data_IF_649916704018
#
_entry.id   IF_649916704018
#
_cell.length_a   1.000
_cell.length_b   1.000
_cell.length_c   1.000
_cell.angle_alpha   90.00
_cell.angle_beta   90.00
_cell.angle_gamma   90.00
#
_symmetry.space_group_name_H-M   'P 1'
#
loop_
_entity.id
_entity.type
_entity.pdbx_description
1 polymer ?
#
# COMPACT_ATOMS: atom_id res chain seq x y z
N UNK A 1 -19.92 11.01 3.31
CA UNK A 1 -18.88 9.91 2.46
C UNK A 1 -19.51 10.03 1.82
N UNK A 2 -19.25 10.17 0.03
CA UNK A 2 -20.24 10.49 -0.71
C UNK A 2 -19.10 9.14 -1.59
N UNK A 3 -20.33 8.28 -1.62
CA UNK A 3 -20.24 7.27 -2.26
C UNK A 3 -19.88 7.61 -3.66
N UNK A 4 -19.03 7.56 -4.43
CA UNK A 4 -18.73 7.75 -5.58
C UNK A 4 -19.23 6.69 -6.28
N UNK A 5 -20.18 6.57 -7.44
CA UNK A 5 -20.53 5.59 -7.96
C UNK A 5 -19.49 5.01 -9.17
N UNK A 6 -18.99 3.54 -8.71
CA UNK A 6 -17.56 3.55 -9.23
C UNK A 6 -17.70 3.01 -10.60
N UNK A 7 -17.31 3.33 -11.41
CA UNK A 7 -17.77 2.50 -12.70
C UNK A 7 -17.01 1.04 -12.72
N UNK A 8 -18.10 -0.01 -12.89
CA UNK A 8 -17.17 -1.26 -12.54
C UNK A 8 -16.15 -1.66 -13.30
N UNK A 9 -15.82 -1.46 -14.48
CA UNK A 9 -14.07 -1.24 -14.86
C UNK A 9 -13.31 -0.78 -13.94
N UNK A 10 -13.57 0.63 -13.07
CA UNK A 10 -12.86 1.06 -12.43
C UNK A 10 -12.51 0.31 -11.60
N UNK A 11 -13.47 -0.46 -10.62
CA UNK A 11 -13.52 -1.42 -9.20
C UNK A 11 -12.52 -2.50 -9.86
N UNK A 12 -12.80 -3.00 -11.35
CA UNK A 12 -11.93 -4.21 -11.35
C UNK A 12 -10.80 -3.75 -11.76
N UNK A 13 -10.02 -2.91 -12.31
CA UNK A 13 -8.39 -2.12 -12.00
C UNK A 13 -8.37 -1.86 -10.52
N UNK A 14 -9.17 -1.77 -9.79
CA UNK A 14 -8.81 -1.58 -8.35
C UNK A 14 -8.45 -2.80 -7.21
N UNK A 15 -8.89 -3.70 -8.06
CA UNK A 15 -8.90 -5.17 -6.99
C UNK A 15 -7.71 -5.71 -6.68
N UNK A 16 -7.63 -6.03 -5.33
CA UNK A 16 -6.35 -6.70 -4.66
C UNK A 16 -6.28 -8.17 -5.86
N UNK A 17 -7.50 -8.79 -5.58
CA UNK A 17 -7.38 -9.81 -6.22
C UNK A 17 -6.56 -9.87 -7.50
N UNK A 18 -7.36 -8.59 -8.46
CA UNK A 18 -6.11 -8.60 -9.87
C UNK A 18 -5.08 -8.85 -9.68
N UNK A 19 -4.20 -8.00 -8.78
CA UNK A 19 -3.06 -7.72 -8.71
C UNK A 19 -2.19 -8.78 -8.11
N UNK A 20 -2.87 -9.92 -7.08
CA UNK A 20 -2.25 -11.06 -6.78
C UNK A 20 -2.35 -11.90 -7.95
N UNK A 21 -3.64 -11.98 -8.61
CA UNK A 21 -3.22 -13.25 -9.73
C UNK A 21 -2.26 -12.95 -10.46
N UNK A 22 -2.17 -11.36 -11.09
CA UNK A 22 -0.86 -11.21 -11.71
C UNK A 22 0.48 -11.13 -11.41
N UNK A 23 0.73 -10.88 -10.00
CA UNK A 23 2.13 -11.15 -9.35
C UNK A 23 2.56 -12.50 -9.42
N UNK A 24 1.24 -13.59 -8.90
CA UNK A 24 1.58 -15.20 -9.54
C UNK A 24 2.09 -15.54 -10.01
N UNK A 25 1.37 -14.91 -11.80
CA UNK A 25 1.58 -15.03 -12.84
C UNK A 25 2.71 -15.10 -13.47
N UNK A 26 3.31 -13.65 -12.95
CA UNK A 26 4.39 -13.09 -13.25
C UNK A 26 5.92 -13.56 -12.62
N UNK A 27 5.31 -14.47 -10.90
CA UNK A 27 6.38 -15.22 -11.20
C UNK A 27 6.79 -16.16 -11.52
N UNK A 28 5.23 -17.39 -11.45
CA UNK A 28 5.11 -18.52 -12.04
C UNK A 28 6.48 -18.27 -13.29
N UNK A 29 5.93 -17.40 -14.33
CA UNK A 29 6.56 -17.15 -16.00
C UNK A 29 7.96 -16.73 -15.25
N UNK A 30 8.53 -16.05 -14.66
CA UNK A 30 10.13 -15.81 -13.94
C UNK A 30 10.43 -16.89 -13.80
N UNK A 31 10.52 -17.37 -12.77
CA UNK A 31 10.63 -19.12 -11.99
C UNK A 31 11.07 -20.08 -13.60
N UNK A 32 9.98 -19.73 -14.47
CA UNK A 32 10.37 -21.03 -15.86
C UNK A 32 11.23 -20.33 -16.45
N UNK A 33 11.35 -19.16 -16.68
CA UNK A 33 12.30 -18.49 -17.54
C UNK A 33 13.49 -18.42 -17.05
N UNK A 34 13.83 -18.29 -16.00
CA UNK A 34 15.14 -18.81 -15.07
C UNK A 34 15.49 -20.27 -15.20
N UNK A 35 14.59 -21.41 -15.31
CA UNK A 35 14.82 -22.45 -15.44
C UNK A 35 15.11 -22.83 -17.14
N UNK A 36 14.70 -21.78 -17.84
CA UNK A 36 14.58 -22.80 -19.48
C UNK A 36 15.57 -21.53 -20.29
N UNK A 37 16.81 -22.02 -20.61
CA UNK A 37 17.92 -20.86 -21.22
C UNK A 37 17.00 -19.78 -22.25
N UNK A 38 17.74 -18.53 -21.98
CA UNK A 38 17.03 -17.24 -22.52
C UNK A 38 17.92 -17.18 -23.75
N UNK A 39 17.27 -16.71 -25.15
CA UNK A 39 18.14 -16.38 -26.00
C UNK A 39 18.59 -17.27 -26.80
N UNK A 40 18.59 -18.89 -26.54
CA UNK A 40 19.31 -19.82 -27.19
C UNK A 40 19.19 -20.52 -28.42
N UNK A 41 20.09 -20.57 -29.44
CA UNK A 41 20.00 -21.09 -30.36
C UNK A 41 18.45 -22.40 -30.71
N UNK A 42 17.60 -22.41 -31.61
CA UNK A 42 16.97 -23.39 -31.95
C UNK A 42 17.61 -25.13 -31.81
N UNK A 43 18.24 -25.37 -32.65
CA UNK A 43 19.46 -25.97 -32.51
C UNK A 43 19.48 -26.79 -30.73
N UNK A 44 20.04 -25.86 -30.12
CA UNK A 44 20.06 -26.32 -28.67
C UNK A 44 18.87 -26.80 -28.16
N UNK A 45 17.42 -25.52 -28.10
CA UNK A 45 16.17 -26.52 -27.77
C UNK A 45 15.84 -27.52 -27.90
N UNK A 46 16.27 -27.84 -29.18
CA UNK A 46 15.71 -29.42 -29.89
C UNK A 46 16.30 -30.36 -28.65
N UNK A 47 17.95 -30.62 -28.72
CA UNK A 47 18.83 -30.84 -28.51
C UNK A 47 18.23 -31.02 -26.52
N UNK A 48 17.75 -30.12 -26.26
CA UNK A 48 17.63 -30.25 -25.06
C UNK A 48 15.81 -30.65 -24.18
N UNK A 49 15.12 -30.34 -25.19
CA UNK A 49 13.60 -30.48 -24.88
C UNK A 49 12.85 -31.20 -25.86
N UNK A 50 13.65 -31.90 -27.27
CA UNK A 50 13.10 -32.30 -28.32
C UNK A 50 12.11 -31.70 -29.86
N UNK A 51 12.33 -31.57 -30.64
CA UNK A 51 11.32 -31.06 -31.91
C UNK A 51 10.26 -30.41 -31.13
N UNK A 52 9.09 -31.28 -30.50
CA UNK A 52 7.64 -30.91 -30.04
C UNK A 52 7.77 -29.78 -29.08
N UNK A 53 8.54 -29.69 -28.33
CA UNK A 53 8.77 -28.76 -27.30
C UNK A 53 8.72 -27.46 -27.73
N UNK A 54 10.11 -27.76 -28.56
CA UNK A 54 11.16 -26.61 -28.96
C UNK A 54 10.07 -25.84 -29.84
N UNK A 55 9.00 -26.32 -30.71
CA UNK A 55 8.31 -25.61 -31.22
C UNK A 55 7.35 -25.09 -30.62
N UNK A 56 6.92 -25.54 -29.38
CA UNK A 56 6.04 -24.88 -28.25
C UNK A 56 6.59 -23.77 -27.39
N UNK A 57 7.88 -23.55 -27.17
CA UNK A 57 8.71 -22.31 -26.83
C UNK A 57 8.70 -21.12 -27.82
N UNK A 58 9.12 -21.94 -28.87
CA UNK A 58 8.78 -20.55 -29.60
C UNK A 58 7.72 -20.18 -30.38
N UNK A 59 6.12 -21.09 -29.97
CA UNK A 59 4.63 -20.49 -29.86
C UNK A 59 4.33 -19.28 -29.20
N UNK A 60 5.33 -19.64 -28.28
CA UNK A 60 5.15 -18.78 -26.65
C UNK A 60 6.01 -17.76 -26.68
N UNK A 61 6.64 -17.52 -27.26
CA UNK A 61 7.86 -16.84 -27.63
C UNK A 61 8.88 -16.66 -25.90
N UNK A 62 8.59 -18.16 -25.55
CA UNK A 62 9.50 -18.49 -24.63
C UNK A 62 11.30 -18.08 -24.56
N UNK A 63 11.90 -18.46 -25.50
CA UNK A 63 13.31 -17.94 -26.09
C UNK A 63 13.31 -16.76 -25.30
N UNK A 64 12.81 -15.87 -25.59
CA UNK A 64 12.43 -14.22 -25.42
C UNK A 64 11.78 -13.92 -24.40
N UNK A 65 11.07 -14.74 -23.21
CA UNK A 65 10.29 -14.35 -22.39
C UNK A 65 9.89 -12.97 -21.80
N UNK A 66 10.97 -12.33 -21.42
CA UNK A 66 10.67 -11.24 -21.30
C UNK A 66 10.27 -9.79 -21.89
N UNK A 67 10.30 -10.09 -23.07
CA UNK A 67 10.38 -8.89 -24.32
C UNK A 67 8.93 -9.59 -24.95
N UNK A 68 8.14 -11.08 -24.45
CA UNK A 68 6.99 -11.70 -25.15
C UNK A 68 5.45 -10.53 -25.16
N UNK A 69 5.22 -10.49 -26.28
CA UNK A 69 3.56 -9.33 -25.53
C UNK A 69 3.14 -9.88 -24.66
N UNK A 70 2.69 -11.32 -24.40
CA UNK A 70 1.60 -11.61 -23.25
C UNK A 70 2.53 -11.51 -21.71
N UNK A 71 3.88 -11.48 -21.78
CA UNK A 71 5.00 -11.16 -20.59
C UNK A 71 4.60 -9.61 -20.40
N UNK A 72 4.99 -8.87 -21.42
CA UNK A 72 4.64 -7.14 -21.44
C UNK A 72 3.03 -6.85 -21.15
N UNK A 73 2.09 -7.95 -21.41
CA UNK A 73 0.76 -7.64 -21.12
C UNK A 73 0.24 -7.86 -19.70
N UNK A 74 0.71 -8.71 -19.41
CA UNK A 74 0.78 -8.94 -18.09
C UNK A 74 1.32 -8.00 -17.00
N UNK A 75 2.36 -7.66 -17.45
CA UNK A 75 3.39 -6.77 -16.43
C UNK A 75 2.48 -5.28 -16.44
N UNK A 76 1.72 -4.84 -17.76
CA UNK A 76 1.52 -3.47 -18.14
C UNK A 76 -0.24 -3.38 -17.17
N UNK A 77 -0.63 -4.41 -17.42
CA UNK A 77 -1.87 -4.75 -16.20
C UNK A 77 -1.70 -4.59 -14.98
N UNK A 78 -0.23 -5.50 -14.79
CA UNK A 78 -0.06 -5.35 -13.09
C UNK A 78 0.18 -3.83 -12.81
N UNK A 79 1.02 -3.02 -13.38
CA UNK A 79 1.30 -1.89 -13.43
C UNK A 79 0.21 -0.82 -13.59
N UNK A 80 -0.98 -1.06 -14.32
CA UNK A 80 -2.21 -0.02 -14.06
C UNK A 80 -2.87 -0.63 -13.63
N UNK A 81 -2.89 -1.70 -12.38
CA UNK A 81 -3.99 -1.77 -11.15
C UNK A 81 -3.31 -1.04 -9.93
N UNK A 82 -1.63 -1.32 -10.40
CA UNK A 82 -0.90 -0.40 -8.60
C UNK A 82 -1.20 1.22 -8.94
N UNK A 83 -1.31 1.01 -10.33
CA UNK A 83 -1.67 2.92 -10.41
C UNK A 83 -2.58 3.34 -10.10
N UNK A 84 -3.64 2.53 -10.38
CA UNK A 84 -5.55 3.34 -9.84
C UNK A 84 -5.50 2.83 -8.38
N UNK A 85 -4.95 1.89 -7.95
CA UNK A 85 -5.00 1.42 -6.52
C UNK A 85 -4.29 2.43 -5.80
N UNK A 86 -2.98 3.25 -6.10
CA UNK A 86 -2.41 4.31 -5.35
C UNK A 86 -3.17 5.62 -5.87
N UNK A 87 -4.08 5.83 -6.93
CA UNK A 87 -4.83 7.41 -7.21
C UNK A 87 -5.76 7.11 -5.90
N UNK A 88 -6.65 5.99 -6.02
CA UNK A 88 -8.18 6.22 -5.11
C UNK A 88 -7.65 6.11 -3.87
N UNK A 89 -6.57 5.26 -3.49
CA UNK A 89 -6.06 5.42 -2.34
C UNK A 89 -5.46 6.29 -1.31
N UNK A 90 -4.70 7.18 -2.13
CA UNK A 90 -4.07 8.34 -1.78
C UNK A 90 -4.54 9.14 -1.02
N UNK A 91 -6.01 10.08 -1.43
CA UNK A 91 -6.16 10.93 -0.63
C UNK A 91 -6.92 10.39 0.41
N UNK A 92 -7.06 9.08 1.17
CA UNK A 92 -7.47 8.35 2.09
C UNK A 92 -6.44 8.94 2.89
N UNK A 93 -5.35 7.91 2.42
CA UNK A 93 -4.16 8.27 3.46
C UNK A 93 -3.55 9.28 3.67
N UNK A 94 -3.59 10.53 2.80
CA UNK A 94 -3.57 11.89 3.24
C UNK A 94 -4.06 12.41 4.50
N UNK A 95 -5.29 12.26 3.98
CA UNK A 95 -5.99 12.89 4.69
C UNK A 95 -6.30 12.14 6.22
N UNK A 96 -5.66 11.01 6.25
CA UNK A 96 -5.37 10.13 7.73
C UNK A 96 -4.05 10.84 8.31
N UNK A 97 -2.92 10.71 7.47
CA UNK A 97 -1.78 11.70 8.28
C UNK A 97 -1.77 13.33 8.70
N UNK A 98 -2.65 13.86 7.98
CA UNK A 98 -2.66 15.35 7.99
C UNK A 98 -4.16 15.48 8.84
N UNK A 99 -4.73 14.32 9.67
CA UNK A 99 -5.79 14.53 10.07
C UNK A 99 -5.12 15.66 11.41
N UNK A 100 -6.56 16.12 11.56
CA UNK A 100 -6.46 17.50 13.01
C UNK A 100 -7.41 16.47 14.41
N UNK A 101 -6.75 15.79 14.82
CA UNK A 101 -6.99 14.49 15.90
C UNK A 101 -7.87 15.73 17.23
N UNK A 102 -7.08 17.05 17.02
CA UNK A 102 -7.48 17.95 18.40
C UNK A 102 -9.11 18.44 18.33
N UNK A 103 -9.65 18.52 17.19
CA UNK A 103 -10.93 18.33 16.96
C UNK A 103 -12.35 17.45 17.37
N UNK A 104 -11.71 16.46 17.98
CA UNK A 104 -12.77 15.14 18.43
C UNK A 104 -13.37 15.77 19.73
N UNK A 105 -14.94 15.52 19.26
CA UNK A 105 -15.87 15.24 20.01
C UNK A 105 -15.49 15.07 21.13
N UNK A 106 -16.33 14.85 22.40
CA UNK A 106 -15.93 14.66 23.53
C UNK A 106 -16.97 13.23 23.78
N UNK A 107 -17.98 12.90 23.09
CA UNK A 107 -18.94 11.97 23.10
C UNK A 107 -18.31 10.67 21.60
N UNK A 108 -17.10 11.33 20.98
CA UNK A 108 -16.83 10.44 20.01
C UNK A 108 -15.12 10.17 21.42
N UNK A 109 -14.88 10.74 22.34
CA UNK A 109 -13.89 9.78 23.30
C UNK A 109 -14.79 8.67 24.33
N UNK A 110 -15.84 8.95 24.38
CA UNK A 110 -16.67 8.16 25.49
C UNK A 110 -17.06 6.92 24.93
N UNK A 111 -17.15 6.96 23.31
CA UNK A 111 -17.51 5.90 22.67
C UNK A 111 -16.23 5.11 22.23
N UNK A 112 -14.89 5.27 22.88
CA UNK A 112 -14.00 4.44 22.04
C UNK A 112 -13.71 3.20 23.29
N UNK A 113 -13.77 2.02 22.13
CA UNK A 113 -13.43 0.94 23.27
C UNK A 113 -12.27 0.78 24.35
N UNK A 114 -11.04 1.39 24.15
CA UNK A 114 -10.15 1.48 24.52
C UNK A 114 -9.93 2.94 25.89
N UNK A 115 -10.50 3.27 26.62
CA UNK A 115 -11.23 4.33 27.69
C UNK A 115 -10.11 4.30 28.98
N UNK A 116 -10.00 5.08 29.85
CA UNK A 116 -9.66 4.88 31.01
C UNK A 116 -10.30 6.60 31.68
N UNK A 117 -10.97 6.44 32.79
CA UNK A 117 -11.53 8.05 33.51
C UNK A 117 -10.78 7.49 34.67
N UNK A 118 -10.25 8.89 35.11
CA UNK A 118 -9.62 8.57 36.33
C UNK A 118 -10.01 9.97 37.39
N UNK A 119 -10.22 10.28 38.57
CA UNK A 119 -10.72 11.71 39.21
C UNK A 119 -9.44 12.08 39.87
N UNK A 120 -8.59 13.30 39.38
CA UNK A 120 -7.19 13.88 40.14
C UNK A 120 -7.88 15.13 41.51
N UNK A 121 -7.53 15.01 42.23
CA UNK A 121 -7.80 16.03 42.76
C UNK A 121 -7.01 17.46 42.71
N UNK A 122 -6.49 17.82 41.89
CA UNK A 122 -5.92 18.52 41.49
C UNK A 122 -6.61 19.47 40.63
N UNK A 123 -6.42 20.90 40.44
CA UNK A 123 -7.05 21.94 39.05
C UNK A 123 -6.85 21.51 37.86
N UNK A 124 -7.87 21.73 36.67
CA UNK A 124 -7.56 21.63 35.14
C UNK A 124 -6.39 22.04 34.89
N UNK A 125 -5.58 22.99 35.18
CA UNK A 125 -4.06 23.37 34.51
C UNK A 125 -3.45 22.60 35.34
N UNK A 126 -3.31 22.40 36.15
CA UNK A 126 -2.00 21.45 37.25
C UNK A 126 -2.50 20.03 36.34
N UNK A 127 -3.11 19.19 36.20
CA UNK A 127 -3.67 18.09 35.67
C UNK A 127 -3.37 18.16 33.68
N UNK A 128 -3.24 19.29 33.46
CA UNK A 128 -2.68 19.55 32.16
C UNK A 128 -1.36 19.26 31.74
N UNK A 129 -0.31 20.28 32.75
CA UNK A 129 0.90 19.77 32.74
C UNK A 129 1.68 19.07 33.23
N UNK A 130 1.34 18.17 34.11
CA UNK A 130 1.69 17.23 35.08
C UNK A 130 1.67 16.16 33.33
N UNK A 131 0.27 16.06 32.90
CA UNK A 131 0.10 14.94 31.94
C UNK A 131 0.88 15.05 30.76
N UNK A 132 1.66 16.71 30.51
CA UNK A 132 2.14 17.17 29.40
C UNK A 132 4.16 16.84 29.73
N UNK A 133 3.93 16.71 30.83
CA UNK A 133 5.48 16.38 31.91
C UNK A 133 5.70 14.96 31.21
N UNK A 134 5.04 14.16 31.61
CA UNK A 134 4.62 12.41 31.64
C UNK A 134 4.65 11.90 30.12
N UNK A 135 3.76 12.74 29.45
CA UNK A 135 4.29 12.36 27.77
C UNK A 135 5.48 12.57 27.12
N UNK A 136 5.77 13.74 27.91
CA UNK A 136 6.98 14.48 26.89
C UNK A 136 8.45 13.57 27.57
N UNK A 137 8.58 13.37 28.75
CA UNK A 137 9.32 12.12 29.44
C UNK A 137 8.94 10.98 28.96
N UNK A 138 8.01 10.75 28.04
CA UNK A 138 8.23 9.35 27.46
C UNK A 138 8.31 9.60 25.57
N UNK A 139 8.85 10.57 25.40
CA UNK A 139 9.37 10.90 24.19
C UNK A 139 7.85 11.83 22.88
N UNK A 140 6.93 11.43 23.74
CA UNK A 140 5.92 11.93 22.61
C UNK A 140 5.58 13.65 22.72
N UNK A 141 4.88 13.63 21.63
CA UNK A 141 5.07 15.22 21.85
C UNK A 141 3.18 15.37 21.68
N UNK A 142 2.95 16.18 22.78
CA UNK A 142 2.13 16.36 22.90
C UNK A 142 1.25 18.21 22.59
N UNK A 143 0.21 18.06 21.68
CA UNK A 143 -0.87 19.14 21.42
C UNK A 143 -1.86 18.85 22.46
N UNK A 144 -2.49 20.72 22.42
CA UNK A 144 -3.81 20.49 23.06
C UNK A 144 -4.39 21.93 22.47
N UNK A 145 -6.15 21.39 22.86
CA UNK A 145 -6.53 22.78 22.18
C UNK A 145 -8.00 22.44 23.07
N UNK A 146 -8.81 24.22 23.83
CA UNK A 146 -9.47 24.29 24.92
C UNK A 146 -10.77 23.59 24.17
N UNK A 147 -11.88 23.07 24.62
CA UNK A 147 -13.28 22.71 24.01
C UNK A 147 -13.88 22.72 24.89
N UNK A 148 -15.55 22.81 24.87
CA UNK A 148 -16.71 22.58 25.75
C UNK A 148 -16.43 21.30 26.71
N UNK A 149 -16.04 22.02 28.30
CA UNK A 149 -15.70 20.93 28.93
C UNK A 149 -14.32 20.26 29.51
N UNK A 150 -13.39 21.09 29.13
CA UNK A 150 -12.14 20.92 29.33
C UNK A 150 -11.06 20.94 28.17
N UNK A 151 -9.75 20.81 28.60
CA UNK A 151 -8.70 20.72 27.70
C UNK A 151 -8.49 19.02 27.17
N UNK A 152 -8.23 19.05 26.07
CA UNK A 152 -7.90 18.01 24.86
C UNK A 152 -6.86 18.05 24.59
N UNK A 153 -5.61 16.85 25.32
CA UNK A 153 -4.64 16.72 24.74
C UNK A 153 -4.50 15.49 23.55
N UNK A 154 -3.92 16.01 22.70
CA UNK A 154 -3.59 14.82 21.84
C UNK A 154 -2.27 14.02 21.51
N UNK A 155 -1.64 13.38 21.32
CA UNK A 155 0.00 12.68 20.79
C UNK A 155 -0.26 11.76 19.88
N UNK A 156 0.72 11.96 18.66
CA UNK A 156 0.68 10.86 17.97
C UNK A 156 2.10 10.68 17.20
N UNK A 157 2.26 9.46 17.01
CA UNK A 157 4.09 9.74 16.18
C UNK A 157 3.74 8.54 14.73
N UNK A 158 4.56 8.81 14.12
CA UNK A 158 4.30 8.22 12.77
C UNK A 158 3.31 8.51 12.36
N UNK A 159 2.50 9.24 12.47
CA UNK A 159 1.75 9.74 11.78
C UNK A 159 1.71 9.35 9.43
N UNK A 160 3.15 9.82 9.31
CA UNK A 160 3.78 9.43 8.12
C UNK A 160 3.80 8.20 7.57
N UNK A 161 3.90 7.27 8.70
CA UNK A 161 4.25 5.87 7.70
C UNK A 161 2.93 5.31 7.29
N UNK A 162 1.86 5.81 7.48
CA UNK A 162 0.82 5.85 6.64
C UNK A 162 1.05 5.68 5.24
N UNK A 163 1.60 6.80 5.05
CA UNK A 163 2.62 7.02 3.59
C UNK A 163 3.23 6.02 2.99
N UNK A 164 3.98 4.98 3.46
CA UNK A 164 4.74 4.40 3.36
C UNK A 164 4.30 3.14 2.25
N UNK A 165 3.09 3.09 1.98
CA UNK A 165 2.11 2.02 0.90
C UNK A 165 2.73 2.77 -0.42
N UNK A 166 2.22 4.02 -0.40
CA UNK A 166 2.23 4.95 -1.93
C UNK A 166 3.91 4.70 -2.14
N UNK A 167 4.80 5.10 -1.08
CA UNK A 167 6.19 4.47 -1.86
C UNK A 167 6.49 3.75 -2.23
N UNK A 168 6.18 2.17 -1.39
CA UNK A 168 6.15 1.04 -2.24
C UNK A 168 5.91 0.93 -3.53
N UNK A 169 4.44 1.50 -3.83
CA UNK A 169 3.92 1.45 -5.22
C UNK A 169 4.72 2.04 -5.96
N UNK A 170 5.22 3.26 -5.56
CA UNK A 170 6.09 4.18 -6.46
C UNK A 170 7.50 3.45 -7.20
N UNK A 171 8.10 2.71 -5.98
CA UNK A 171 8.80 2.22 -6.44
C UNK A 171 9.05 0.94 -7.44
N UNK A 172 8.05 0.14 -7.40
CA UNK A 172 7.79 -1.12 -8.10
C UNK A 172 7.50 -0.37 -9.67
N UNK A 173 6.50 0.98 -9.89
CA UNK A 173 6.20 1.59 -11.25
C UNK A 173 7.72 2.22 -11.63
N UNK A 174 8.68 2.64 -10.46
CA UNK A 174 10.19 3.15 -11.31
C UNK A 174 10.55 2.09 -11.47
N UNK A 175 10.91 0.97 -11.40
CA UNK A 175 11.88 -0.31 -11.47
C UNK A 175 11.01 -0.71 -12.85
N UNK A 176 9.89 -0.57 -13.43
CA UNK A 176 8.75 -0.87 -14.39
C UNK A 176 9.40 -0.12 -15.53
N UNK A 177 9.51 1.38 -15.12
CA UNK A 177 9.70 2.14 -16.39
C UNK A 177 11.46 2.28 -16.92
N UNK A 178 12.42 1.95 -15.73
CA UNK A 178 13.33 1.89 -15.83
C UNK A 178 14.00 0.53 -16.61
N UNK A 179 13.10 -0.56 -16.72
CA UNK A 179 13.61 -2.08 -17.18
C UNK A 179 13.70 -1.71 -18.65
#
# INVERSE_FOLDING_TARGET
>A
MTKKKSNPIWKFFTSVKLALFCLFTLAGASIIGTIIPQNATMSRYVELYGPGTAKFFQLLDIPNMYDSWWFLGLLALFAMNLTICTIDRFPHLWKLATMDNLNTKLDRLRKMGMRRVFSAGSKTQEAVSEVQTIMAGAGWKTNQRQVEGGTLLFSQKGSWTRLGVIVVHVSILLIFVGA
#
